data_IF_243269981239
#
_entry.id   IF_243269981239
#
_cell.length_a   1.000
_cell.length_b   1.000
_cell.length_c   1.000
_cell.angle_alpha   90.00
_cell.angle_beta   90.00
_cell.angle_gamma   90.00
#
_symmetry.space_group_name_H-M   'P 1'
#
loop_
_entity.id
_entity.type
_entity.pdbx_description
1 polymer ?
#
# COMPACT_ATOMS: atom_id res chain seq x y z
N UNK A 1 -6.46 3.55 -0.31
CA UNK A 1 -6.73 1.97 -1.53
C UNK A 1 -7.38 2.48 -2.75
N UNK A 2 -6.83 1.32 -3.89
CA UNK A 2 -7.93 1.17 -4.78
C UNK A 2 -8.31 -0.02 -5.16
N UNK A 3 -9.52 -0.95 -5.44
CA UNK A 3 -9.80 -2.09 -5.87
C UNK A 3 -8.98 -2.48 -7.20
N UNK A 4 -8.45 -3.90 -6.79
CA UNK A 4 -7.76 -4.64 -7.78
C UNK A 4 -9.53 -5.15 -8.76
N UNK A 5 -9.67 -4.94 -9.89
CA UNK A 5 -10.97 -5.44 -10.64
C UNK A 5 -10.57 -6.35 -11.53
N UNK A 6 -10.49 -6.14 -12.64
CA UNK A 6 -10.20 -7.11 -13.71
C UNK A 6 -8.86 -6.96 -14.35
N UNK A 7 -7.75 -7.57 -13.92
CA UNK A 7 -6.25 -8.29 -14.04
C UNK A 7 -6.36 -8.91 -15.53
N UNK A 8 -5.52 -8.06 -16.48
CA UNK A 8 -5.23 -9.00 -17.46
C UNK A 8 -3.97 -9.83 -17.59
N UNK A 9 -3.70 -10.83 -18.99
CA UNK A 9 -2.14 -11.08 -18.95
C UNK A 9 -1.82 -11.01 -20.16
N UNK A 10 -0.94 -10.65 -20.07
CA UNK A 10 -0.70 -10.36 -21.94
C UNK A 10 1.19 -11.19 -21.86
N UNK A 11 1.34 -11.84 -23.16
CA UNK A 11 2.85 -12.24 -23.57
C UNK A 11 3.27 -11.06 -23.76
N UNK A 12 5.36 -10.69 -23.28
CA UNK A 12 5.64 -10.04 -23.66
C UNK A 12 7.28 -10.55 -23.70
N UNK A 13 8.22 -9.88 -24.74
CA UNK A 13 9.33 -10.64 -24.91
C UNK A 13 10.21 -9.80 -24.02
N UNK A 14 10.71 -10.23 -22.68
CA UNK A 14 12.44 -9.65 -22.61
C UNK A 14 13.41 -9.60 -23.07
N UNK A 15 14.07 -8.84 -23.25
CA UNK A 15 15.69 -9.34 -23.80
C UNK A 15 17.12 -9.07 -23.05
N UNK A 16 16.98 -10.06 -22.29
CA UNK A 16 18.19 -10.17 -21.39
C UNK A 16 20.09 -10.33 -21.90
N UNK A 17 19.78 -10.15 -23.30
CA UNK A 17 21.03 -10.18 -23.86
C UNK A 17 21.90 -9.64 -23.23
N UNK A 18 22.09 -7.87 -22.70
CA UNK A 18 22.81 -7.43 -22.18
C UNK A 18 23.36 -7.76 -21.10
N UNK A 19 22.78 -9.37 -20.41
CA UNK A 19 23.61 -10.00 -19.39
C UNK A 19 23.77 -11.66 -19.92
N UNK A 20 24.03 -11.56 -21.68
CA UNK A 20 24.75 -12.42 -21.94
C UNK A 20 23.46 -13.66 -22.23
N UNK A 21 22.23 -13.82 -21.52
CA UNK A 21 21.42 -14.42 -21.98
C UNK A 21 20.30 -14.67 -23.20
N UNK A 22 19.81 -15.38 -23.37
CA UNK A 22 18.96 -15.33 -24.65
C UNK A 22 17.34 -14.04 -24.70
N UNK A 23 16.64 -13.61 -25.23
CA UNK A 23 15.49 -13.42 -25.30
C UNK A 23 14.24 -14.27 -25.05
N UNK A 24 13.71 -14.34 -23.94
CA UNK A 24 12.32 -14.58 -23.34
C UNK A 24 11.13 -14.57 -23.85
N UNK A 25 9.81 -14.71 -23.56
CA UNK A 25 8.70 -14.95 -23.66
C UNK A 25 8.07 -14.80 -22.07
N UNK A 26 7.67 -14.09 -21.25
CA UNK A 26 7.29 -13.83 -20.27
C UNK A 26 5.87 -13.53 -19.97
N UNK A 27 5.27 -13.70 -18.86
CA UNK A 27 3.69 -13.12 -18.80
C UNK A 27 3.82 -11.63 -17.85
N UNK A 28 3.24 -11.09 -18.29
CA UNK A 28 2.89 -9.57 -17.75
C UNK A 28 1.74 -9.83 -17.38
N UNK A 29 1.35 -9.38 -15.93
CA UNK A 29 0.33 -9.54 -15.04
C UNK A 29 -0.49 -7.81 -15.34
N UNK A 30 -1.20 -6.94 -15.68
CA UNK A 30 -1.59 -5.67 -16.07
C UNK A 30 -3.43 -5.09 -15.77
N UNK A 31 -3.55 -4.06 -15.15
CA UNK A 31 -4.62 -3.85 -14.97
C UNK A 31 -4.97 -2.42 -15.46
N UNK A 32 -6.05 -1.96 -16.54
CA UNK A 32 -5.96 -1.28 -17.21
C UNK A 32 -4.57 -1.03 -18.04
N UNK A 33 -3.87 0.35 -17.71
CA UNK A 33 -2.36 1.23 -18.29
C UNK A 33 -1.48 0.53 -17.02
N UNK A 34 -1.62 0.05 -16.38
CA UNK A 34 -0.71 -0.40 -15.26
C UNK A 34 -0.32 -2.01 -15.37
N UNK A 35 1.03 -1.69 -15.27
CA UNK A 35 1.69 -2.82 -15.09
C UNK A 35 1.75 -3.17 -13.66
N UNK A 36 1.70 -4.16 -13.12
CA UNK A 36 1.42 -4.80 -12.22
C UNK A 36 2.52 -5.67 -11.39
N UNK A 37 2.64 -7.23 -12.35
CA UNK A 37 3.89 -7.80 -12.41
C UNK A 37 4.47 -7.53 -13.82
N UNK A 38 5.91 -7.60 -14.30
CA UNK A 38 6.72 -7.49 -15.34
C UNK A 38 6.57 -8.54 -16.07
N UNK A 39 7.20 -9.67 -14.90
CA UNK A 39 7.17 -11.16 -15.44
C UNK A 39 6.68 -12.03 -14.28
N UNK A 40 5.36 -12.91 -15.01
CA UNK A 40 4.88 -13.76 -13.14
C UNK A 40 6.22 -14.61 -13.03
N UNK A 41 6.53 -15.30 -14.03
CA UNK A 41 7.82 -16.58 -13.78
C UNK A 41 8.84 -16.29 -12.97
N UNK A 42 9.38 -14.68 -12.83
CA UNK A 42 10.41 -14.58 -12.38
C UNK A 42 10.09 -14.09 -10.09
N UNK A 43 8.62 -13.97 -10.31
CA UNK A 43 8.47 -13.39 -8.71
C UNK A 43 8.95 -14.78 -8.15
N UNK A 44 9.20 -14.71 -6.95
CA UNK A 44 9.46 -15.50 -5.99
C UNK A 44 8.34 -15.86 -4.72
N UNK A 45 7.56 -16.58 -5.03
CA UNK A 45 5.96 -16.65 -4.56
C UNK A 45 6.15 -17.49 -3.23
N UNK A 46 8.06 -18.29 -2.88
CA UNK A 46 8.06 -18.77 -1.75
C UNK A 46 8.79 -17.66 -1.00
N UNK A 47 8.67 -16.31 -0.91
CA UNK A 47 9.22 -15.73 0.00
C UNK A 47 7.81 -14.46 0.50
N UNK A 48 8.15 -13.99 1.54
CA UNK A 48 7.16 -12.94 2.23
C UNK A 48 6.81 -12.25 1.36
N UNK A 49 8.24 -10.70 1.32
CA UNK A 49 8.49 -10.00 0.31
C UNK A 49 8.72 -10.18 -1.00
N UNK A 50 8.28 -9.50 -1.70
CA UNK A 50 8.14 -10.46 -3.29
C UNK A 50 8.45 -9.46 -3.96
N UNK A 51 8.99 -8.78 -5.17
CA UNK A 51 9.20 -8.50 -6.23
C UNK A 51 8.35 -8.33 -7.22
N UNK A 52 7.66 -7.60 -8.04
CA UNK A 52 6.29 -7.73 -9.01
C UNK A 52 7.63 -6.77 -10.03
N UNK A 53 8.27 -6.14 -10.21
CA UNK A 53 8.83 -5.67 -10.60
C UNK A 53 10.38 -5.81 -10.95
N UNK A 54 10.36 -7.17 -11.58
CA UNK A 54 12.08 -7.68 -11.41
C UNK A 54 12.86 -6.56 -12.81
N UNK A 55 14.78 -7.25 -12.69
CA UNK A 55 14.90 -6.53 -13.79
C UNK A 55 14.82 -7.03 -15.29
N UNK A 56 14.58 -6.01 -16.43
CA UNK A 56 14.49 -6.54 -17.68
C UNK A 56 15.51 -7.03 -18.33
N UNK A 57 16.58 -6.66 -18.08
CA UNK A 57 17.86 -6.78 -18.74
C UNK A 57 18.86 -8.54 -18.23
N UNK A 58 18.04 -8.60 -16.59
CA UNK A 58 18.83 -10.46 -16.28
C UNK A 58 17.61 -11.14 -15.97
N UNK A 59 16.78 -10.04 -15.56
CA UNK A 59 15.47 -11.29 -14.78
C UNK A 59 15.84 -11.61 -13.43
N UNK A 60 16.94 -11.33 -13.19
CA UNK A 60 17.28 -11.66 -11.82
C UNK A 60 16.57 -10.91 -10.66
N UNK A 61 15.85 -11.45 -9.51
CA UNK A 61 15.23 -10.82 -8.30
C UNK A 61 16.52 -10.12 -7.70
N UNK A 62 16.17 -8.51 -6.70
CA UNK A 62 16.89 -7.70 -6.57
C UNK A 62 17.55 -7.10 -6.83
N UNK A 63 18.02 -7.36 -8.58
CA UNK A 63 19.02 -6.47 -9.47
C UNK A 63 18.11 -5.38 -9.66
N UNK A 64 16.53 -5.06 -9.99
CA UNK A 64 15.92 -4.04 -10.19
C UNK A 64 15.48 -3.04 -8.89
N UNK A 65 15.82 -1.65 -8.49
CA UNK A 65 15.73 -1.23 -7.74
C UNK A 65 14.42 -1.03 -8.27
N UNK A 66 13.80 -0.81 -6.50
CA UNK A 66 12.31 -0.48 -6.43
C UNK A 66 11.41 -2.15 -6.79
N UNK A 67 9.98 -1.88 -6.52
CA UNK A 67 9.30 -3.05 -6.95
C UNK A 67 9.02 -3.62 -5.83
N UNK A 68 9.22 -3.85 -4.89
CA UNK A 68 8.96 -4.34 -3.61
C UNK A 68 7.81 -4.10 -3.33
N UNK A 69 6.99 -5.48 -2.88
CA UNK A 69 5.58 -5.69 -2.50
C UNK A 69 4.82 -6.64 -0.91
N UNK A 70 4.59 -6.60 -0.01
CA UNK A 70 3.75 -7.99 0.49
C UNK A 70 2.31 -7.69 0.16
N UNK A 71 1.94 -9.35 0.38
CA UNK A 71 0.73 -9.90 0.48
C UNK A 71 0.11 -10.04 1.59
N UNK A 72 -0.87 -8.97 2.02
CA UNK A 72 -1.26 -9.31 3.63
C UNK A 72 -3.06 -9.72 3.52
N UNK A 73 -3.21 -10.57 4.12
CA UNK A 73 -4.56 -10.48 4.83
C UNK A 73 -5.03 -9.48 5.71
N UNK A 74 -6.59 -9.08 5.91
CA UNK A 74 -7.07 -8.32 6.83
C UNK A 74 -8.75 -8.73 6.55
N UNK A 75 -9.10 -9.29 7.94
CA UNK A 75 -10.84 -9.91 7.33
C UNK A 75 -10.34 -10.53 5.94
N UNK A 76 -11.29 -10.17 5.44
CA UNK A 76 -12.05 -11.18 3.96
C UNK A 76 -11.60 -9.80 3.08
N UNK A 77 -10.14 -9.52 3.05
CA UNK A 77 -9.35 -8.75 2.13
C UNK A 77 -8.23 -9.08 2.01
N UNK A 78 -7.21 -9.44 1.04
CA UNK A 78 -6.01 -9.21 0.32
C UNK A 78 -5.34 -8.01 0.03
N UNK A 79 -4.49 -7.27 0.79
CA UNK A 79 -4.00 -6.09 0.16
C UNK A 79 -2.60 -6.60 -0.52
N UNK A 80 -2.07 -5.50 -1.59
CA UNK A 80 -0.82 -5.55 -1.85
C UNK A 80 -0.40 -4.24 -1.41
N UNK A 81 0.85 -4.36 -0.48
CA UNK A 81 1.19 -3.43 0.42
C UNK A 81 3.02 -3.02 -0.35
N UNK A 82 3.22 -1.70 -0.46
CA UNK A 82 4.91 -1.35 -0.19
C UNK A 82 5.19 -2.54 0.59
N UNK A 83 6.25 -3.22 0.82
CA UNK A 83 7.45 -4.05 1.84
C UNK A 83 7.96 -3.72 2.80
N UNK A 84 6.60 -2.87 3.50
CA UNK A 84 7.44 -1.98 4.53
C UNK A 84 8.38 -2.14 5.58
N UNK A 85 8.32 -3.31 5.91
CA UNK A 85 9.77 -3.77 6.91
C UNK A 85 11.21 -3.82 6.59
N UNK A 86 11.11 -4.39 5.23
CA UNK A 86 11.98 -4.63 4.13
C UNK A 86 12.53 -2.85 4.02
N UNK A 87 11.32 -1.77 3.62
CA UNK A 87 11.85 -0.39 3.89
C UNK A 87 12.20 0.19 4.42
N UNK A 88 11.83 -0.23 5.99
CA UNK A 88 12.30 0.20 7.47
C UNK A 88 13.69 -0.33 7.61
N UNK A 89 13.74 -1.94 7.27
CA UNK A 89 15.60 -2.05 7.84
C UNK A 89 15.92 -1.51 6.86
N UNK A 90 15.77 -1.08 5.32
CA UNK A 90 16.93 -0.57 4.77
C UNK A 90 17.21 0.59 4.27
N UNK A 91 16.13 1.61 5.48
CA UNK A 91 16.75 2.67 5.19
C UNK A 91 17.66 3.89 5.78
N UNK A 92 18.20 2.94 6.77
CA UNK A 92 19.71 3.53 6.93
C UNK A 92 20.68 3.30 6.42
N UNK A 93 20.60 2.51 5.27
CA UNK A 93 21.77 2.12 4.15
C UNK A 93 21.64 2.50 2.75
N UNK A 94 20.20 1.93 1.96
CA UNK A 94 19.81 1.92 0.92
C UNK A 94 18.58 1.80 0.53
N UNK A 95 17.68 3.46 0.99
CA UNK A 95 16.31 3.52 0.69
C UNK A 95 16.00 2.90 -0.15
N UNK A 96 16.25 3.69 -1.19
CA UNK A 96 16.33 3.59 -2.64
C UNK A 96 15.88 2.35 -3.48
N UNK A 97 16.76 1.24 -2.88
CA UNK A 97 16.93 -0.18 -3.42
C UNK A 97 15.34 -1.32 -3.40
N UNK A 98 14.90 -0.93 -2.67
CA UNK A 98 13.62 -1.31 -2.07
C UNK A 98 12.34 -0.86 -1.93
N UNK A 99 11.77 0.23 -2.51
CA UNK A 99 11.04 1.11 -2.93
C UNK A 99 9.67 0.63 -3.65
N UNK A 100 8.84 0.86 -3.12
CA UNK A 100 7.51 0.14 -4.09
C UNK A 100 7.31 0.56 -5.13
N UNK A 101 6.59 -0.42 -6.45
CA UNK A 101 6.39 0.16 -7.71
C UNK A 101 6.18 1.69 -7.50
N UNK A 102 5.95 2.06 -8.93
CA UNK A 102 5.72 3.75 -9.09
C UNK A 102 4.41 4.05 -8.64
N UNK A 103 3.38 2.46 -9.16
CA UNK A 103 1.83 2.75 -9.53
C UNK A 103 1.50 2.93 -7.82
N UNK A 104 1.98 2.05 -6.51
CA UNK A 104 1.87 2.12 -5.20
C UNK A 104 2.10 3.37 -4.68
N UNK A 105 3.42 3.77 -5.73
CA UNK A 105 3.39 5.56 -4.93
C UNK A 105 2.21 6.79 -4.94
N UNK A 106 1.60 5.92 -5.75
CA UNK A 106 0.88 7.59 -6.80
C UNK A 106 -0.41 6.94 -6.73
N UNK A 107 -1.25 5.88 -6.50
CA UNK A 107 -2.47 5.45 -6.25
C UNK A 107 -2.95 4.68 -5.22
N UNK A 108 -1.90 4.74 -4.13
CA UNK A 108 -1.92 3.67 -3.17
C UNK A 108 -1.84 2.08 -3.00
N UNK A 109 -2.12 1.53 -1.82
CA UNK A 109 -2.24 0.01 -1.69
C UNK A 109 -3.51 -0.16 -2.57
N UNK A 110 -3.27 -1.55 -3.26
CA UNK A 110 -4.60 -2.88 -3.50
C UNK A 110 -5.00 -3.12 -2.69
N UNK A 111 -6.72 -3.30 -3.20
CA UNK A 111 -7.69 -4.44 -2.12
C UNK A 111 -7.94 -5.19 -3.28
N UNK A 112 -8.12 -6.45 -2.74
CA UNK A 112 -9.17 -7.17 -3.20
C UNK A 112 -10.22 -8.46 -2.29
N UNK A 113 -10.83 -8.31 -2.51
CA UNK A 113 -12.26 -9.17 -1.69
C UNK A 113 -11.78 -10.74 -1.67
N UNK A 114 -11.30 -11.62 -0.36
CA UNK A 114 -11.02 -12.47 -0.76
C UNK A 114 -11.31 -13.59 -1.47
N UNK A 115 -12.53 -13.67 -1.78
CA UNK A 115 -13.18 -14.40 -3.45
C UNK A 115 -12.70 -13.92 -5.10
N UNK A 116 -12.19 -12.66 -5.08
CA UNK A 116 -12.00 -12.51 -6.46
C UNK A 116 -10.43 -13.08 -6.07
N UNK A 117 -9.76 -13.15 -4.88
CA UNK A 117 -8.76 -13.28 -4.62
C UNK A 117 -8.48 -14.72 -5.01
N UNK A 118 -8.91 -15.69 -4.60
CA UNK A 118 -8.73 -17.23 -4.67
C UNK A 118 -9.04 -17.37 -6.03
N UNK A 119 -10.93 -17.05 -6.55
CA UNK A 119 -11.20 -17.50 -7.55
C UNK A 119 -10.35 -17.29 -8.65
N UNK A 120 -9.91 -15.86 -8.99
CA UNK A 120 -9.01 -15.61 -9.93
C UNK A 120 -7.48 -15.21 -9.98
N UNK A 121 -6.97 -14.63 -8.92
CA UNK A 121 -5.88 -13.80 -9.24
C UNK A 121 -4.87 -15.40 -8.77
N UNK A 122 -5.23 -16.51 -8.09
CA UNK A 122 -4.63 -17.52 -7.68
C UNK A 122 -4.60 -18.20 -8.69
N UNK A 123 -5.38 -17.98 -10.06
CA UNK A 123 -5.63 -19.42 -11.12
C UNK A 123 -4.56 -18.37 -12.33
N UNK A 124 -4.27 -17.13 -12.18
CA UNK A 124 -3.26 -16.40 -12.86
C UNK A 124 -2.13 -16.81 -12.88
N UNK A 125 -1.65 -16.88 -11.50
CA UNK A 125 -0.43 -16.93 -11.11
C UNK A 125 -0.24 -17.20 -9.80
N UNK A 126 1.08 -18.53 -9.28
CA UNK A 126 1.17 -18.65 -7.90
C UNK A 126 1.21 -18.14 -7.10
N UNK A 127 0.12 -17.23 -6.72
CA UNK A 127 0.09 -16.37 -5.74
C UNK A 127 -0.41 -17.42 -3.93
N UNK A 128 0.22 -17.17 -3.01
CA UNK A 128 -0.47 -17.98 -2.19
C UNK A 128 -1.61 -17.87 -1.58
N UNK A 129 -1.60 -19.15 -0.83
CA UNK A 129 -3.30 -19.73 -0.47
C UNK A 129 -3.89 -18.35 0.67
N UNK A 130 -5.01 -17.84 0.93
CA UNK A 130 -5.42 -16.63 1.72
C UNK A 130 -5.06 -17.35 3.06
N UNK A 131 -5.05 -17.80 3.20
CA UNK A 131 -4.54 -18.53 5.09
C UNK A 131 -3.52 -18.32 4.79
N UNK A 132 -2.23 -18.61 4.12
CA UNK A 132 -0.99 -18.30 4.10
C UNK A 132 -0.24 -17.27 4.03
N UNK A 133 -1.17 -16.35 4.11
CA UNK A 133 -0.94 -14.99 4.18
C UNK A 133 -0.40 -14.76 5.37
N UNK A 134 0.27 -13.36 5.75
CA UNK A 134 0.63 -12.50 6.81
C UNK A 134 -0.89 -11.80 7.38
N UNK A 135 -0.90 -12.01 8.15
CA UNK A 135 -2.42 -10.74 8.86
C UNK A 135 -1.33 -9.32 8.62
N UNK A 136 -2.15 -8.21 8.11
CA UNK A 136 -1.79 -6.68 8.27
C UNK A 136 -1.78 -6.34 9.29
N UNK A 137 -0.76 -5.94 9.96
CA UNK A 137 -0.06 -5.42 11.53
C UNK A 137 -0.69 -4.19 11.62
N UNK A 138 -0.64 -3.44 12.59
CA UNK A 138 -1.80 -2.27 13.18
C UNK A 138 -0.76 -1.24 12.76
N UNK A 139 0.89 -1.63 13.16
CA UNK A 139 2.06 -0.64 12.61
C UNK A 139 1.33 -0.52 10.91
N UNK A 140 1.79 -1.95 9.92
CA UNK A 140 1.64 -1.62 8.48
C UNK A 140 0.34 -0.80 8.04
N UNK A 141 -1.08 -0.86 8.87
CA UNK A 141 -2.38 -0.48 8.43
C UNK A 141 -1.42 1.32 8.64
N UNK A 142 -1.25 1.42 10.05
CA UNK A 142 -0.78 3.32 10.10
C UNK A 142 0.70 3.69 8.65
N UNK A 143 1.42 2.38 8.17
CA UNK A 143 2.05 2.70 7.12
C UNK A 143 1.37 2.59 5.77
N UNK A 144 0.00 2.18 5.75
CA UNK A 144 -0.76 2.63 5.11
C UNK A 144 -1.26 3.36 4.67
N UNK A 145 -2.39 4.30 5.96
CA UNK A 145 -2.35 5.41 5.99
C UNK A 145 -0.87 7.16 5.79
N UNK A 146 -0.06 6.53 6.12
CA UNK A 146 0.84 7.44 5.92
C UNK A 146 1.28 7.77 4.23
N UNK A 147 1.87 6.10 3.65
CA UNK A 147 1.31 6.12 2.34
C UNK A 147 0.41 6.95 1.05
N UNK A 148 -1.05 7.05 1.93
CA UNK A 148 -2.33 7.35 1.22
C UNK A 148 -2.42 9.01 1.73
N UNK A 149 -2.08 9.58 2.42
CA UNK A 149 -2.01 10.39 3.19
C UNK A 149 -1.57 11.62 1.64
N UNK A 150 -2.27 12.46 1.51
CA UNK A 150 -2.33 13.54 0.31
C UNK A 150 -0.76 14.20 0.06
N UNK A 151 -0.08 14.52 -0.62
CA UNK A 151 1.16 14.92 -0.77
C UNK A 151 2.20 14.89 0.38
N UNK A 152 1.97 13.77 0.41
CA UNK A 152 2.96 13.54 1.53
C UNK A 152 2.50 13.93 2.94
N UNK A 153 1.56 14.89 3.08
CA UNK A 153 1.37 15.37 4.61
C UNK A 153 1.90 14.57 5.83
N UNK A 154 1.94 13.53 6.10
CA UNK A 154 2.28 12.36 6.87
C UNK A 154 3.64 11.83 6.59
N UNK A 155 4.58 12.78 5.36
CA UNK A 155 5.78 12.52 5.33
C UNK A 155 6.34 11.77 4.45
N UNK A 156 7.76 11.08 3.91
CA UNK A 156 7.91 9.93 2.81
C UNK A 156 7.85 8.30 3.52
N UNK A 157 7.16 7.58 2.82
CA UNK A 157 7.18 6.17 3.55
C UNK A 157 8.11 5.51 4.19
N UNK A 158 9.31 6.07 3.80
CA UNK A 158 10.65 5.66 4.38
C UNK A 158 11.00 5.84 5.96
N UNK A 159 10.11 7.25 6.37
CA UNK A 159 10.52 8.13 7.37
C UNK A 159 9.73 7.78 8.34
N UNK A 160 9.27 8.40 10.00
CA UNK A 160 8.66 8.00 10.67
C UNK A 160 7.17 9.28 10.42
N UNK A 161 6.34 8.63 10.73
CA UNK A 161 5.42 9.63 10.75
C UNK A 161 5.63 11.07 11.09
N UNK A 162 5.55 12.37 10.23
CA UNK A 162 5.69 13.36 11.01
C UNK A 162 4.66 14.44 10.08
N UNK A 163 3.81 15.12 10.83
CA UNK A 163 2.49 15.31 10.07
C UNK A 163 3.06 16.88 10.13
N UNK A 164 2.84 17.56 8.80
CA UNK A 164 3.41 18.86 8.12
C UNK A 164 2.22 19.63 9.07
N UNK A 165 2.15 20.22 9.85
CA UNK A 165 0.48 21.15 10.45
C UNK A 165 0.53 22.37 9.33
N UNK A 166 1.53 23.06 9.06
CA UNK A 166 1.71 24.01 7.87
C UNK A 166 0.49 24.33 7.16
N UNK A 167 0.13 23.11 6.58
CA UNK A 167 -0.74 23.32 5.02
C UNK A 167 -1.78 22.19 5.75
N UNK A 168 -2.14 22.25 6.47
CA UNK A 168 -3.92 22.39 7.45
C UNK A 168 -4.66 23.25 7.72
N UNK A 169 -5.13 23.71 7.11
CA UNK A 169 -6.27 25.39 7.79
C UNK A 169 -7.73 25.06 8.21
N UNK A 170 -8.36 24.17 7.79
CA UNK A 170 -9.34 23.72 8.24
C UNK A 170 -9.86 22.14 8.40
N UNK A 171 -11.20 22.01 9.23
CA UNK A 171 -11.49 21.05 9.33
C UNK A 171 -13.22 20.97 9.17
N UNK A 172 -13.58 19.62 8.46
CA UNK A 172 -15.50 19.74 8.61
C UNK A 172 -15.62 19.70 9.25
N UNK A 173 -15.20 19.67 10.88
CA UNK A 173 -15.55 19.46 12.20
C UNK A 173 -14.58 19.77 12.75
N UNK A 174 -15.54 20.37 14.04
CA UNK A 174 -14.72 20.70 15.07
C UNK A 174 -13.45 21.81 14.81
N UNK A 175 -12.69 21.87 15.84
CA UNK A 175 -11.50 22.62 15.67
C UNK A 175 -10.21 22.05 14.99
N UNK A 176 -10.07 22.42 13.61
CA UNK A 176 -8.88 21.70 13.16
C UNK A 176 -7.20 21.55 14.00
N UNK A 177 -6.94 22.47 15.20
CA UNK A 177 -6.01 22.08 15.67
C UNK A 177 -6.33 20.94 16.45
N UNK A 178 -7.25 20.82 17.09
CA UNK A 178 -7.41 19.81 17.95
C UNK A 178 -7.39 18.38 17.37
N UNK A 179 -7.89 18.45 16.36
CA UNK A 179 -8.13 16.90 15.53
C UNK A 179 -6.79 16.71 15.15
N UNK A 180 -5.76 17.81 14.73
CA UNK A 180 -4.18 17.38 14.02
C UNK A 180 -3.79 17.14 15.34
N UNK A 181 -4.11 17.22 16.67
CA UNK A 181 -3.38 17.26 18.13
C UNK A 181 -3.91 15.09 17.91
N UNK A 182 -5.24 15.22 18.05
CA UNK A 182 -5.41 13.59 17.92
C UNK A 182 -4.91 12.63 17.07
N UNK A 183 -4.76 13.59 15.45
CA UNK A 183 -4.19 12.72 14.52
C UNK A 183 -2.63 11.91 14.60
N UNK A 184 -2.19 12.71 15.46
CA UNK A 184 -1.15 12.63 15.84
C UNK A 184 -0.99 11.87 16.94
N UNK A 185 -1.49 11.86 17.89
CA UNK A 185 -1.60 11.01 18.64
C UNK A 185 -2.03 9.60 18.49
N UNK A 186 -3.22 9.46 17.69
CA UNK A 186 -3.77 8.11 17.03
C UNK A 186 -2.31 7.28 15.95
N UNK A 187 -1.85 8.09 15.04
CA UNK A 187 -0.66 7.38 14.54
C UNK A 187 0.68 7.12 15.57
N UNK A 188 0.79 7.95 16.41
CA UNK A 188 1.80 7.30 17.58
C UNK A 188 1.60 6.28 18.22
N UNK A 189 0.14 6.45 18.74
CA UNK A 189 -0.12 5.26 19.51
C UNK A 189 0.19 3.77 18.46
N UNK A 190 -0.68 3.78 17.57
CA UNK A 190 -0.78 2.60 16.35
C UNK A 190 0.69 2.38 15.92
N UNK A 191 1.49 3.71 15.56
CA UNK A 191 2.94 2.90 15.13
C UNK A 191 3.87 2.04 16.06
N UNK A 192 3.36 2.08 17.39
CA UNK A 192 3.63 0.74 18.65
C UNK A 192 3.17 -0.44 18.62
N UNK A 193 2.44 -0.65 17.61
CA UNK A 193 1.30 -1.55 17.59
C UNK A 193 2.00 -2.75 16.56
N UNK A 194 2.44 -3.94 17.32
CA UNK A 194 2.38 -5.15 16.06
C UNK A 194 1.42 -5.65 16.17
N UNK A 195 -0.22 -5.97 16.83
CA UNK A 195 -1.24 -7.19 16.81
C UNK A 195 -1.46 -6.87 15.07
N UNK A 196 -2.22 -8.17 15.08
CA UNK A 196 -3.21 -7.82 13.51
C UNK A 196 -4.43 -6.48 14.19
N UNK A 197 -4.20 -5.98 12.51
CA UNK A 197 -5.19 -4.68 12.59
C UNK A 197 -6.46 -5.53 12.25
N UNK A 198 -7.29 -4.59 12.83
CA UNK A 198 -9.01 -4.41 12.02
C UNK A 198 -8.91 -3.70 11.05
N UNK A 199 -9.47 -4.02 9.76
CA UNK A 199 -10.41 -2.92 9.22
C UNK A 199 -11.76 -2.94 8.54
N UNK A 200 -12.64 -1.89 9.59
CA UNK A 200 -13.58 -2.63 9.13
C UNK A 200 -14.62 -1.09 8.29
N UNK A 201 -15.56 -1.20 7.51
CA UNK A 201 -15.88 -0.27 6.93
C UNK A 201 -17.23 1.00 7.56
N UNK A 202 -16.48 2.14 7.02
CA UNK A 202 -17.25 2.92 7.47
C UNK A 202 -18.80 2.58 7.22
N UNK A 203 -19.97 3.22 8.38
CA UNK A 203 -21.19 2.75 8.86
C UNK A 203 -21.80 3.90 9.09
N UNK A 204 -23.21 4.28 9.23
CA UNK A 204 -23.89 5.23 9.22
C UNK A 204 -23.83 5.98 10.66
N UNK A 205 -22.99 5.13 11.32
CA UNK A 205 -22.60 5.58 13.04
C UNK A 205 -21.65 6.27 13.00
N UNK A 206 -20.78 5.91 11.99
CA UNK A 206 -19.37 7.14 11.60
C UNK A 206 -19.35 8.41 11.09
N UNK A 207 -18.91 9.17 11.64
CA UNK A 207 -18.75 10.55 11.21
C UNK A 207 -17.12 10.89 11.06
N UNK A 208 -17.09 10.64 9.38
CA UNK A 208 -16.22 11.10 8.84
C UNK A 208 -15.28 12.53 8.87
N UNK A 209 -14.37 12.84 9.19
CA UNK A 209 -13.74 13.97 9.07
C UNK A 209 -12.72 14.21 8.44
N UNK A 210 -12.99 15.35 7.67
CA UNK A 210 -11.67 16.05 6.34
C UNK A 210 -11.15 17.15 7.13
N UNK A 211 -9.69 17.22 6.50
CA UNK A 211 -8.60 17.90 7.23
C UNK A 211 -8.60 18.44 5.58
N UNK A 212 -8.86 20.22 5.38
CA UNK A 212 -8.68 20.72 4.44
C UNK A 212 -7.01 21.48 4.31
N UNK A 213 -6.38 21.37 3.22
CA UNK A 213 -5.38 21.21 2.98
C UNK A 213 -5.08 22.82 1.75
N UNK A 214 -4.07 23.54 2.46
CA UNK A 214 -3.16 24.38 1.36
C UNK A 214 -2.43 24.08 0.84
N UNK A 215 -3.02 23.36 -0.61
CA UNK A 215 -2.46 22.18 -1.38
C UNK A 215 -3.02 22.39 -2.96
N UNK A 216 -2.22 22.92 -3.72
CA UNK A 216 -3.07 22.55 -5.09
C UNK A 216 -3.52 21.79 -5.86
N UNK A 217 -4.83 21.39 -5.88
CA UNK A 217 -5.43 19.76 -6.45
C UNK A 217 -6.31 19.01 -5.99
N UNK A 218 -5.59 19.34 -4.61
CA UNK A 218 -6.18 18.45 -3.10
C UNK A 218 -6.28 19.27 -2.52
N UNK A 219 -7.73 19.44 -2.31
CA UNK A 219 -8.25 20.25 -0.90
C UNK A 219 -8.99 19.97 0.31
N UNK A 220 -9.05 18.49 0.23
CA UNK A 220 -9.52 17.69 1.42
C UNK A 220 -8.88 16.66 1.18
N UNK A 221 -8.75 16.52 2.77
CA UNK A 221 -8.03 14.76 3.07
C UNK A 221 -8.59 14.09 4.18
N UNK A 222 -9.42 13.03 3.84
CA UNK A 222 -10.52 12.49 4.97
C UNK A 222 -9.56 11.33 5.78
N UNK A 223 -9.05 12.26 7.06
CA UNK A 223 -8.33 11.58 7.81
C UNK A 223 -8.54 10.74 8.82
N UNK A 224 -9.99 11.25 9.67
CA UNK A 224 -10.15 10.59 10.67
C UNK A 224 -11.42 10.01 10.66
N UNK A 225 -12.16 9.21 11.57
CA UNK A 225 -13.38 9.13 12.02
C UNK A 225 -13.46 9.27 13.27
N UNK A 226 -14.96 9.22 13.33
CA UNK A 226 -15.50 9.03 14.92
C UNK A 226 -16.64 8.81 14.97
N UNK A 227 -16.62 7.72 15.82
CA UNK A 227 -17.93 6.95 16.21
C UNK A 227 -18.68 7.01 17.22
N UNK A 228 -19.02 8.19 17.45
CA UNK A 228 -19.39 9.28 18.73
C UNK A 228 -18.92 8.77 20.28
N UNK A 229 -17.99 8.29 20.60
CA UNK A 229 -17.10 7.90 21.81
C UNK A 229 -15.57 8.47 21.47
N UNK A 230 -14.92 7.70 19.94
CA UNK A 230 -13.40 8.06 19.83
C UNK A 230 -13.08 8.00 18.65
N UNK A 231 -11.60 8.42 18.48
CA UNK A 231 -11.52 8.87 17.28
C UNK A 231 -10.41 7.38 16.40
N UNK A 232 -10.85 7.15 15.43
CA UNK A 232 -9.88 6.12 14.17
C UNK A 232 -9.38 6.68 13.13
N UNK A 233 -8.46 6.53 12.49
CA UNK A 233 -7.73 6.73 11.20
C UNK A 233 -8.58 6.27 9.95
N UNK A 234 -9.05 7.34 9.55
CA UNK A 234 -9.28 6.73 8.11
C UNK A 234 -8.92 6.64 6.41
N UNK A 235 -9.27 5.29 5.91
CA UNK A 235 -8.26 5.00 4.90
C UNK A 235 -9.78 5.28 3.58
N UNK A 236 -9.34 5.92 2.45
CA UNK A 236 -10.05 5.24 1.49
C UNK A 236 -10.01 4.35 1.09
N UNK A 237 -10.83 3.44 0.16
CA UNK A 237 -12.56 4.06 0.19
C UNK A 237 -13.01 4.56 1.08
N UNK A 238 -13.34 4.01 2.19
CA UNK A 238 -14.00 3.67 3.40
C UNK A 238 -13.91 2.15 4.71
N UNK A 239 -13.00 2.57 4.53
CA UNK A 239 -12.38 1.82 5.79
C UNK A 239 -11.73 2.58 7.05
N UNK A 240 -11.79 2.39 8.35
CA UNK A 240 -11.20 2.61 9.33
C UNK A 240 -10.13 1.69 10.25
N UNK A 241 -9.47 1.68 10.55
CA UNK A 241 -8.07 1.35 11.40
C UNK A 241 -8.58 1.30 12.53
N UNK A 242 -9.18 -0.09 13.30
CA UNK A 242 -9.39 0.03 15.04
C UNK A 242 -8.51 -0.34 15.96
#
# INVERSE_FOLDING_TARGET
>A
MWQLTTPITRKVELNFSSSGQSRIFVTQLAIDDIQLINAIEFVNWGEAQLQFIVCEDCGFVGCQPHGWIELKRVDSLVLITPAFTRISEASEIRPHEYLPPYYLVEKGAIYIEQENYTNRLCKIANFPNFEMLAPLSTWEATKLFQLEAPCHVLGHISNFIQLNQDIIIASSEGKFIELTKELIWLTNRLMTNISPAKLRRVTEHDQVISLYLDIAGIPEWKALSYNGSRYFLYLEPGYIIE
#
